data_IF_699194940132
#
_entry.id   IF_699194940132
#
_cell.length_a   1.000
_cell.length_b   1.000
_cell.length_c   1.000
_cell.angle_alpha   90.00
_cell.angle_beta   90.00
_cell.angle_gamma   90.00
#
_symmetry.space_group_name_H-M   'P 1'
#
loop_
_entity.id
_entity.type
_entity.pdbx_description
1 polymer ?
#
# COMPACT_ATOMS: atom_id res chain seq x y z
N UNK A 1 20.40 -10.41 -16.15
CA UNK A 1 20.26 -10.28 -15.00
C UNK A 1 21.55 -9.43 -14.01
N UNK A 2 22.10 -8.46 -14.56
CA UNK A 2 23.10 -8.28 -13.38
C UNK A 2 23.48 -5.95 -13.65
N UNK A 3 22.68 -5.79 -12.86
CA UNK A 3 22.78 -4.20 -12.54
C UNK A 3 22.43 -3.65 -11.38
N UNK A 4 21.21 -4.01 -10.69
CA UNK A 4 20.68 -3.02 -9.69
C UNK A 4 21.25 -3.53 -8.46
N UNK A 5 22.34 -4.25 -8.15
CA UNK A 5 22.55 -4.73 -6.73
C UNK A 5 23.95 -3.46 -6.15
N UNK A 6 24.62 -2.73 -6.98
CA UNK A 6 25.84 -2.18 -6.79
C UNK A 6 25.47 -0.52 -6.05
N UNK A 7 24.59 -0.01 -6.66
CA UNK A 7 23.87 1.00 -5.96
C UNK A 7 23.61 1.33 -4.81
N UNK A 8 23.08 0.17 -3.83
CA UNK A 8 21.99 0.26 -2.84
C UNK A 8 23.24 0.09 -1.16
N UNK A 9 24.13 -0.79 -1.66
CA UNK A 9 25.10 -0.64 -0.65
C UNK A 9 26.04 0.16 -0.22
N UNK A 10 25.95 1.42 -1.08
CA UNK A 10 27.06 2.28 -1.25
C UNK A 10 26.35 3.43 -0.13
N UNK A 11 25.20 3.68 -0.14
CA UNK A 11 24.25 4.37 0.19
C UNK A 11 24.03 3.76 2.28
N UNK A 12 23.74 2.64 2.34
CA UNK A 12 24.10 2.28 3.53
C UNK A 12 25.39 2.32 4.51
N UNK A 13 26.13 1.88 3.16
CA UNK A 13 27.39 1.99 4.29
C UNK A 13 28.18 3.22 4.64
N UNK A 14 27.73 4.74 4.14
CA UNK A 14 28.36 5.84 4.54
C UNK A 14 26.84 6.33 5.40
N UNK A 15 26.33 5.49 6.54
CA UNK A 15 25.41 6.51 7.36
C UNK A 15 24.23 7.20 6.90
N UNK A 16 24.41 7.70 5.93
CA UNK A 16 23.45 8.73 5.10
C UNK A 16 21.94 9.06 5.16
N UNK A 17 21.40 7.66 5.68
CA UNK A 17 20.04 7.74 5.38
C UNK A 17 19.72 6.83 6.25
N UNK A 18 18.45 7.22 7.49
CA UNK A 18 17.43 6.75 8.17
C UNK A 18 16.99 5.84 7.69
N UNK A 19 17.20 4.80 8.98
CA UNK A 19 15.98 3.51 8.10
C UNK A 19 14.40 4.01 8.03
N UNK A 20 14.03 4.88 8.57
CA UNK A 20 12.39 5.66 9.02
C UNK A 20 12.32 6.60 7.40
N UNK A 21 13.13 6.47 6.70
CA UNK A 21 13.33 7.52 5.28
C UNK A 21 12.88 6.45 4.28
N UNK A 22 12.97 4.82 4.62
CA UNK A 22 13.11 4.03 3.59
C UNK A 22 12.00 2.77 4.03
N UNK A 23 10.91 2.51 2.60
CA UNK A 23 10.51 0.90 3.35
C UNK A 23 10.23 0.47 1.89
N UNK A 24 10.63 -1.05 2.18
CA UNK A 24 10.94 -1.77 0.83
C UNK A 24 9.82 -2.59 0.50
N UNK A 25 9.24 -2.71 -0.96
CA UNK A 25 8.22 -3.16 -1.24
C UNK A 25 8.94 -4.65 -1.77
N UNK A 26 8.07 -5.62 -2.14
CA UNK A 26 8.99 -7.32 -2.37
C UNK A 26 7.17 -6.81 -3.74
N UNK A 27 7.43 -6.87 -4.93
CA UNK A 27 6.53 -7.26 -6.14
C UNK A 27 5.63 -6.65 -5.92
N UNK A 28 4.38 -6.20 -7.17
CA UNK A 28 4.03 -4.96 -7.44
C UNK A 28 2.64 -5.62 -8.53
N UNK A 29 1.87 -4.87 -7.67
CA UNK A 29 0.23 -5.42 -8.38
C UNK A 29 -0.08 -4.83 -10.20
N UNK A 30 -0.42 -5.78 -10.92
CA UNK A 30 -0.26 -4.96 -12.65
C UNK A 30 -1.87 -5.28 -12.67
N UNK A 31 -2.70 -4.37 -13.98
CA UNK A 31 -3.71 -4.74 -14.51
C UNK A 31 -3.16 -4.55 -15.86
N UNK A 32 -4.16 -5.66 -16.27
CA UNK A 32 -4.38 -5.96 -17.77
C UNK A 32 -4.82 -4.77 -18.99
N UNK A 33 -5.00 -4.99 -19.81
CA UNK A 33 -5.67 -3.88 -20.75
C UNK A 33 -6.91 -3.37 -20.40
N UNK A 34 -7.88 -2.13 -19.70
CA UNK A 34 -8.39 -2.06 -19.95
C UNK A 34 -9.44 -3.16 -18.27
N UNK A 35 -8.75 -3.66 -17.54
CA UNK A 35 -8.75 -4.33 -16.25
C UNK A 35 -9.44 -3.25 -15.39
N UNK A 36 -8.61 -2.49 -14.47
CA UNK A 36 -8.91 -1.65 -13.75
C UNK A 36 -9.94 -0.87 -14.25
N UNK A 37 -9.98 0.07 -15.31
CA UNK A 37 -11.22 0.52 -15.48
C UNK A 37 -12.56 0.15 -15.68
N UNK A 38 -12.49 -1.64 -15.84
CA UNK A 38 -13.60 -2.55 -16.08
C UNK A 38 -13.95 -3.01 -14.43
N UNK A 39 -12.95 -3.07 -13.44
CA UNK A 39 -13.25 -2.86 -11.81
C UNK A 39 -13.82 -1.82 -11.53
N UNK A 40 -13.74 -0.70 -11.79
CA UNK A 40 -13.91 0.62 -11.48
C UNK A 40 -15.03 0.62 -11.66
N UNK A 41 -15.69 0.65 -12.89
CA UNK A 41 -17.25 0.75 -13.08
C UNK A 41 -17.87 -0.58 -12.46
N UNK A 42 -17.20 -1.46 -11.93
CA UNK A 42 -18.59 -2.23 -11.17
C UNK A 42 -18.51 -2.17 -9.73
N UNK A 43 -17.71 -0.64 -9.54
CA UNK A 43 -17.28 -0.66 -8.03
C UNK A 43 -17.12 -1.49 -6.87
N UNK A 44 -15.75 -2.05 -8.16
CA UNK A 44 -14.52 -3.43 -7.02
C UNK A 44 -13.98 -2.48 -6.52
N UNK A 45 -13.42 -1.71 -6.58
CA UNK A 45 -12.11 -0.43 -5.53
C UNK A 45 -12.78 1.04 -5.23
N UNK A 46 -12.42 0.92 -3.71
CA UNK A 46 -12.90 2.22 -3.46
C UNK A 46 -11.56 3.10 -3.28
N UNK A 47 -11.52 3.96 -3.85
CA UNK A 47 -10.50 4.96 -4.76
C UNK A 47 -10.25 6.17 -3.79
N UNK A 48 -9.27 6.29 -3.23
CA UNK A 48 -8.53 7.58 -1.73
C UNK A 48 -7.72 8.20 -3.05
N UNK A 49 -7.15 9.60 -2.12
CA UNK A 49 -5.90 10.05 -2.20
C UNK A 49 -5.10 9.37 -1.19
N UNK A 50 -3.84 8.85 -1.75
CA UNK A 50 -2.90 8.51 -0.75
C UNK A 50 -2.04 9.47 -0.09
N UNK A 51 -1.69 9.87 0.72
CA UNK A 51 -0.24 10.59 1.24
C UNK A 51 0.61 9.61 1.83
N UNK A 52 1.75 10.32 1.51
CA UNK A 52 3.33 10.15 2.09
C UNK A 52 3.32 8.90 3.31
N UNK A 53 2.47 10.27 4.50
CA UNK A 53 2.68 9.44 5.72
C UNK A 53 1.87 8.57 5.72
N UNK A 54 0.83 8.15 5.24
CA UNK A 54 0.01 6.92 5.20
C UNK A 54 1.12 5.41 4.68
N UNK A 55 2.36 5.55 3.52
CA UNK A 55 2.83 4.91 3.32
C UNK A 55 4.30 4.53 4.18
N UNK A 56 4.98 5.78 4.59
CA UNK A 56 5.91 5.89 5.55
C UNK A 56 5.41 5.65 7.21
N UNK A 57 4.74 6.29 7.64
CA UNK A 57 4.67 6.40 8.90
C UNK A 57 3.32 5.79 9.65
N UNK A 58 2.81 4.96 8.64
CA UNK A 58 1.35 4.26 9.33
C UNK A 58 1.85 2.31 9.41
N UNK A 59 1.69 1.97 10.82
CA UNK A 59 2.11 0.50 10.75
C UNK A 59 1.10 -0.02 10.14
N UNK A 60 1.39 -1.23 8.95
CA UNK A 60 0.18 -1.96 7.94
C UNK A 60 -0.67 -2.48 8.30
N UNK A 61 -0.87 -3.10 10.10
CA UNK A 61 -1.48 -3.47 10.24
C UNK A 61 -3.19 -2.81 10.52
N UNK A 62 -2.75 -1.63 11.00
CA UNK A 62 -3.79 -1.01 10.90
C UNK A 62 -4.21 0.31 10.15
N UNK A 63 -3.90 0.05 8.95
CA UNK A 63 -3.54 1.10 7.67
C UNK A 63 -4.98 1.17 6.91
N UNK A 64 -5.04 -0.81 6.80
CA UNK A 64 -6.64 -0.81 5.94
C UNK A 64 -7.85 0.10 6.77
N UNK A 65 -7.78 -0.26 8.16
CA UNK A 65 -8.83 0.04 9.16
C UNK A 65 -9.42 1.84 9.11
N UNK A 66 -7.68 2.58 9.37
CA UNK A 66 -7.96 3.82 9.45
C UNK A 66 -7.82 4.62 8.02
N UNK A 67 -7.52 3.83 6.81
CA UNK A 67 -8.16 4.70 5.39
C UNK A 67 -9.47 4.29 5.43
N UNK A 68 -10.48 3.31 5.56
CA UNK A 68 -11.64 2.92 5.39
C UNK A 68 -12.38 3.67 6.28
N UNK A 69 -12.41 4.06 7.88
CA UNK A 69 -12.75 4.83 8.74
C UNK A 69 -12.62 6.50 8.51
N UNK A 70 -11.40 6.50 7.55
CA UNK A 70 -11.39 7.89 6.66
C UNK A 70 -12.47 8.39 5.69
N UNK A 71 -12.81 7.31 4.89
CA UNK A 71 -13.79 7.60 3.67
C UNK A 71 -14.99 7.85 4.23
N UNK A 72 -15.61 7.56 5.60
CA UNK A 72 -16.91 8.07 5.99
C UNK A 72 -17.54 6.37 6.65
N UNK A 73 -18.39 6.93 7.28
CA UNK A 73 -19.21 6.16 8.29
C UNK A 73 -19.83 4.77 7.32
N UNK A 74 -20.04 5.08 6.22
CA UNK A 74 -20.72 3.90 5.13
C UNK A 74 -19.90 2.88 5.09
N UNK A 75 -18.00 3.36 5.01
CA UNK A 75 -17.36 2.40 4.58
C UNK A 75 -16.25 1.98 6.03
N UNK A 76 -16.76 2.49 7.15
CA UNK A 76 -16.29 1.91 8.13
C UNK A 76 -16.80 0.22 8.82
N UNK A 77 -18.44 0.11 8.39
CA UNK A 77 -18.90 -1.09 8.35
C UNK A 77 -17.92 -2.11 7.66
N UNK A 78 -17.35 -1.97 6.81
CA UNK A 78 -16.44 -3.00 5.65
C UNK A 78 -15.05 -2.92 6.54
N UNK A 79 -14.23 -2.38 7.29
CA UNK A 79 -13.30 -1.86 7.74
C UNK A 79 -12.82 -3.52 8.74
N UNK A 80 -14.13 -4.00 9.68
CA UNK A 80 -14.16 -4.52 10.69
C UNK A 80 -14.53 -6.13 9.68
N UNK A 81 -14.52 -6.43 8.22
CA UNK A 81 -14.79 -7.68 7.74
C UNK A 81 -13.50 -8.65 7.12
N UNK A 82 -12.50 -7.39 7.11
CA UNK A 82 -10.76 -7.28 7.05
C UNK A 82 -10.22 -8.68 7.95
N UNK A 83 -10.57 -8.32 9.13
CA UNK A 83 -10.04 -9.16 9.95
C UNK A 83 -10.15 -10.54 10.11
N UNK A 84 -10.82 -11.33 8.70
CA UNK A 84 -10.80 -12.90 8.54
C UNK A 84 -10.51 -13.10 7.36
N UNK A 85 -9.53 -13.09 6.69
CA UNK A 85 -8.70 -13.48 5.84
C UNK A 85 -9.82 -14.91 5.16
N UNK A 86 -10.53 -15.66 6.06
CA UNK A 86 -10.22 -17.05 5.62
C UNK A 86 -12.18 -16.57 4.96
N UNK A 87 -12.70 -15.84 4.83
CA UNK A 87 -13.88 -15.63 4.52
C UNK A 87 -14.23 -14.62 3.19
N UNK A 88 -13.01 -14.93 2.15
CA UNK A 88 -12.99 -14.27 0.96
C UNK A 88 -12.71 -15.47 0.10
#
# INVERSE_FOLDING_TARGET
>A
MRCHKKLFCQCFKNKKVNPSELRFFMGYTGWGSKQLAGELKKQSWIVTKAKIKYIMDTDPNVLWEELLKKQGKDYAMLASFAEYPSLN
#
